data_IF_860910366640
#
_entry.id   IF_860910366640
#
_cell.length_a   1.000
_cell.length_b   1.000
_cell.length_c   1.000
_cell.angle_alpha   90.00
_cell.angle_beta   90.00
_cell.angle_gamma   90.00
#
_symmetry.space_group_name_H-M   'P 1'
#
loop_
_entity.id
_entity.type
_entity.pdbx_description
1 polymer ?
#
# COMPACT_ATOMS: atom_id res chain seq x y z
N UNK A 1 -20.49 -4.16 -65.49
CA UNK A 1 -20.47 -5.41 -64.54
C UNK A 1 -20.18 -3.59 -63.39
N UNK A 2 -20.95 -3.37 -62.64
CA UNK A 2 -21.29 -2.30 -61.40
C UNK A 2 -20.25 -2.67 -60.46
N UNK A 3 -19.12 -1.81 -59.58
CA UNK A 3 -18.72 -2.37 -58.23
C UNK A 3 -19.33 -1.69 -57.71
N UNK A 4 -20.26 -1.65 -56.79
CA UNK A 4 -20.75 -1.68 -55.07
C UNK A 4 -19.57 -1.75 -54.56
N UNK A 5 -19.13 -0.73 -53.75
CA UNK A 5 -18.29 0.22 -52.41
C UNK A 5 -18.73 0.09 -51.82
N UNK A 6 -19.44 -0.58 -50.34
CA UNK A 6 -20.17 -0.25 -49.26
C UNK A 6 -18.96 0.19 -48.23
N UNK A 7 -19.12 1.81 -48.26
CA UNK A 7 -18.76 2.04 -47.44
C UNK A 7 -19.57 2.45 -45.65
N UNK A 8 -18.56 1.95 -44.80
CA UNK A 8 -19.37 1.09 -43.72
C UNK A 8 -18.45 2.20 -42.42
N UNK A 9 -19.37 3.44 -42.68
CA UNK A 9 -18.73 4.50 -41.79
C UNK A 9 -19.47 4.38 -40.27
N UNK A 10 -18.63 3.54 -39.46
CA UNK A 10 -18.75 3.43 -38.33
C UNK A 10 -18.63 4.51 -37.19
N UNK A 11 -20.39 4.98 -36.71
CA UNK A 11 -20.21 5.89 -36.26
C UNK A 11 -19.50 5.64 -34.77
N UNK A 12 -18.54 6.51 -34.38
CA UNK A 12 -17.57 5.80 -32.89
C UNK A 12 -18.67 7.14 -32.33
N UNK A 13 -19.83 6.65 -31.64
CA UNK A 13 -20.49 7.38 -30.29
C UNK A 13 -19.19 6.97 -28.98
N UNK A 14 -18.27 8.27 -29.48
CA UNK A 14 -17.79 8.76 -28.23
C UNK A 14 -18.79 8.88 -27.08
N UNK A 15 -19.10 8.28 -25.79
CA UNK A 15 -19.61 8.79 -25.09
C UNK A 15 -18.02 9.42 -24.44
N UNK A 16 -18.54 11.27 -24.27
CA UNK A 16 -17.64 11.71 -23.12
C UNK A 16 -17.89 11.65 -22.07
N UNK A 17 -17.38 10.79 -20.91
CA UNK A 17 -16.81 11.15 -19.72
C UNK A 17 -16.61 12.19 -19.76
N UNK A 18 -17.13 12.93 -18.25
CA UNK A 18 -16.39 14.11 -18.20
C UNK A 18 -15.30 14.17 -17.46
N UNK A 19 -13.96 14.98 -18.14
CA UNK A 19 -12.96 15.04 -16.96
C UNK A 19 -12.92 15.53 -15.40
N UNK A 20 -13.45 15.77 -15.39
CA UNK A 20 -13.81 16.54 -13.98
C UNK A 20 -15.01 16.07 -13.23
N UNK A 21 -14.65 15.13 -12.41
CA UNK A 21 -15.11 14.28 -11.56
C UNK A 21 -14.33 15.29 -10.59
N UNK A 22 -14.38 15.96 -9.80
CA UNK A 22 -14.21 16.69 -8.69
C UNK A 22 -13.67 15.67 -8.03
N UNK A 23 -12.94 15.65 -6.70
CA UNK A 23 -12.05 15.06 -5.91
C UNK A 23 -13.18 14.68 -4.99
N UNK A 24 -13.69 13.20 -5.12
CA UNK A 24 -14.88 12.59 -4.39
C UNK A 24 -14.47 12.67 -3.04
N UNK A 25 -15.13 13.50 -2.19
CA UNK A 25 -14.96 13.47 -0.62
C UNK A 25 -15.38 12.40 0.20
N UNK A 26 -16.04 11.18 -0.47
CA UNK A 26 -16.30 9.97 0.06
C UNK A 26 -14.52 8.69 -0.10
N UNK A 27 -13.71 9.41 -1.01
CA UNK A 27 -12.42 8.43 -1.58
C UNK A 27 -11.67 8.54 -0.45
N UNK A 28 -11.29 8.96 0.41
CA UNK A 28 -10.66 9.35 1.16
C UNK A 28 -11.36 8.69 2.59
N UNK A 29 -12.38 9.10 3.18
CA UNK A 29 -13.34 7.94 4.00
C UNK A 29 -13.09 5.88 3.77
N UNK A 30 -13.41 5.73 2.61
CA UNK A 30 -13.76 4.50 2.07
C UNK A 30 -11.96 3.84 2.16
N UNK A 31 -11.06 4.66 1.75
CA UNK A 31 -9.58 4.56 2.03
C UNK A 31 -8.94 4.02 3.25
N UNK A 32 -9.50 4.66 4.24
CA UNK A 32 -9.85 4.96 5.75
C UNK A 32 -10.26 3.09 5.98
N UNK A 33 -11.70 3.13 5.80
CA UNK A 33 -12.30 2.17 5.97
C UNK A 33 -11.54 0.60 5.93
N UNK A 34 -11.63 0.82 4.40
CA UNK A 34 -10.51 -0.20 3.83
C UNK A 34 -9.12 -0.58 4.35
N UNK A 35 -8.21 0.41 4.65
CA UNK A 35 -7.11 0.64 5.42
C UNK A 35 -7.24 -0.58 7.13
N UNK A 36 -8.74 -0.54 7.45
CA UNK A 36 -9.21 -0.54 9.11
C UNK A 36 -9.75 -2.37 8.96
N UNK A 37 -10.68 -2.44 7.78
CA UNK A 37 -10.53 -3.58 7.53
C UNK A 37 -9.52 -4.91 7.23
N UNK A 38 -8.26 -4.22 6.21
CA UNK A 38 -6.91 -5.08 5.86
C UNK A 38 -6.40 -5.13 7.16
N UNK A 39 -5.86 -4.17 8.06
CA UNK A 39 -5.22 -4.14 9.32
C UNK A 39 -5.91 -5.51 9.86
N UNK A 40 -7.20 -5.50 10.15
CA UNK A 40 -8.32 -6.01 11.13
C UNK A 40 -7.96 -7.60 10.85
N UNK A 41 -8.35 -7.80 9.33
CA UNK A 41 -8.09 -9.14 9.03
C UNK A 41 -6.77 -9.80 8.64
N UNK A 42 -5.30 -8.89 8.54
CA UNK A 42 -4.17 -9.24 8.85
C UNK A 42 -4.12 -9.63 10.17
N UNK A 43 -4.37 -9.20 10.72
CA UNK A 43 -4.14 -9.43 12.94
C UNK A 43 -4.65 -10.80 13.08
N UNK A 44 -5.91 -10.91 12.71
CA UNK A 44 -6.76 -12.24 12.57
C UNK A 44 -5.96 -13.49 11.99
N UNK A 45 -5.92 -12.74 10.74
CA UNK A 45 -5.54 -14.34 9.73
C UNK A 45 -4.09 -14.68 9.92
N UNK A 46 -2.81 -13.81 10.35
CA UNK A 46 -1.23 -13.73 10.46
C UNK A 46 -0.93 -13.91 12.01
N UNK A 47 -1.95 -13.71 12.93
CA UNK A 47 -1.48 -13.76 14.27
C UNK A 47 -0.35 -12.70 14.51
N UNK A 48 -0.61 -11.42 14.50
CA UNK A 48 0.20 -10.47 14.51
C UNK A 48 0.21 -10.29 16.26
N UNK A 49 1.15 -11.03 16.72
CA UNK A 49 1.41 -10.64 18.50
C UNK A 49 1.40 -9.22 19.01
N UNK A 50 -0.10 -9.31 19.93
CA UNK A 50 -0.39 -8.11 20.41
C UNK A 50 0.74 -7.33 21.32
N UNK A 51 2.02 -7.51 21.52
CA UNK A 51 3.40 -7.37 22.07
C UNK A 51 4.01 -6.03 20.80
N UNK A 52 3.92 -6.58 19.73
CA UNK A 52 4.47 -6.09 18.57
C UNK A 52 3.54 -4.78 18.40
N UNK A 53 2.10 -4.81 18.57
CA UNK A 53 1.61 -3.62 18.10
C UNK A 53 1.81 -2.71 18.93
N UNK A 54 1.63 -2.58 20.32
CA UNK A 54 1.92 -2.58 21.76
C UNK A 54 3.43 -1.79 21.46
N UNK A 55 4.03 -2.16 20.77
CA UNK A 55 5.77 -1.36 20.34
C UNK A 55 6.26 -0.62 19.21
N UNK A 56 4.96 -0.76 18.60
CA UNK A 56 4.89 0.11 16.60
C UNK A 56 4.65 1.79 17.16
N UNK A 57 5.47 2.22 16.23
CA UNK A 57 5.82 3.32 16.11
C UNK A 57 4.85 3.93 15.34
N UNK A 58 4.38 3.31 14.18
CA UNK A 58 3.59 4.03 13.26
C UNK A 58 3.29 2.49 12.12
N UNK A 59 1.93 2.57 11.72
CA UNK A 59 1.44 1.45 10.83
C UNK A 59 1.11 2.01 9.62
N UNK A 60 1.73 1.48 8.55
CA UNK A 60 1.64 1.82 7.28
C UNK A 60 0.43 0.60 6.96
N UNK A 61 -0.49 0.86 6.24
CA UNK A 61 -1.94 0.02 5.47
C UNK A 61 -1.87 0.56 4.34
N UNK A 62 -1.55 -0.62 3.06
CA UNK A 62 -2.02 -0.46 1.76
C UNK A 62 -2.59 -1.67 1.72
N UNK A 63 -4.06 -1.36 1.86
CA UNK A 63 -5.31 -2.48 1.54
C UNK A 63 -5.57 -2.70 -0.42
N UNK A 64 -5.10 -2.26 -0.98
CA UNK A 64 -4.99 -2.56 -2.42
C UNK A 64 -4.37 -2.36 -3.52
N UNK A 65 -2.69 -3.07 -3.04
CA UNK A 65 -1.87 -2.98 -3.90
C UNK A 65 -2.01 -4.07 -5.10
N UNK A 66 -2.26 -2.86 -6.29
CA UNK A 66 -2.78 -3.99 -7.77
C UNK A 66 -1.34 -3.88 -8.40
N UNK A 67 -0.98 -4.66 -9.06
CA UNK A 67 0.01 -5.41 -9.52
C UNK A 67 -0.11 -5.81 -11.16
N UNK A 68 0.12 -4.88 -11.99
CA UNK A 68 -0.16 -5.04 -13.22
C UNK A 68 1.07 -6.02 -14.35
N UNK A 69 1.44 -6.87 -14.86
CA UNK A 69 2.51 -7.44 -15.45
C UNK A 69 2.17 -7.81 -16.71
N UNK A 70 2.73 -7.73 -17.76
CA UNK A 70 3.38 -8.53 -19.35
C UNK A 70 4.58 -9.23 -19.37
N UNK A 71 5.01 -8.11 -19.83
CA UNK A 71 7.15 -8.27 -20.18
C UNK A 71 7.48 -7.46 -18.41
N UNK A 72 6.81 -6.23 -18.71
CA UNK A 72 7.42 -5.02 -17.82
C UNK A 72 5.80 -4.86 -16.73
N UNK A 73 5.92 -4.63 -15.48
CA UNK A 73 4.77 -4.33 -14.47
C UNK A 73 5.35 -3.55 -13.93
N UNK A 74 3.76 -3.07 -13.13
CA UNK A 74 3.91 -1.74 -12.36
C UNK A 74 2.93 -2.28 -10.80
N UNK A 75 3.38 -1.92 -9.77
CA UNK A 75 2.40 -2.31 -9.00
C UNK A 75 2.06 -0.80 -8.37
N UNK A 76 0.87 -0.66 -7.86
CA UNK A 76 0.51 0.72 -7.55
C UNK A 76 -0.75 0.71 -6.55
N UNK A 77 -0.21 1.33 -5.67
CA UNK A 77 -1.69 1.83 -4.39
C UNK A 77 -1.46 3.02 -3.63
N UNK A 78 -2.55 3.06 -3.12
CA UNK A 78 -2.89 4.25 -2.46
C UNK A 78 -3.13 3.39 -0.84
N UNK A 79 -2.59 4.60 0.22
CA UNK A 79 -3.00 3.87 0.97
C UNK A 79 -2.73 5.13 2.56
N UNK A 80 -2.55 4.73 4.07
CA UNK A 80 -2.82 5.21 4.74
C UNK A 80 -1.15 4.98 5.81
N UNK A 81 -0.94 5.90 6.55
CA UNK A 81 0.09 6.07 7.62
C UNK A 81 -0.47 6.30 8.81
N UNK A 82 -0.50 5.80 10.19
CA UNK A 82 -0.75 6.43 11.61
C UNK A 82 0.54 6.20 12.10
N UNK A 83 0.58 7.07 12.72
CA UNK A 83 1.71 7.53 13.74
C UNK A 83 1.75 7.86 15.16
N UNK A 84 2.32 7.05 16.22
CA UNK A 84 1.89 7.08 17.78
C UNK A 84 2.87 8.68 18.15
N UNK A 85 2.14 9.20 18.67
CA UNK A 85 2.56 10.31 19.52
C UNK A 85 3.82 9.55 20.47
N UNK A 86 5.43 10.10 20.34
CA UNK A 86 5.92 10.02 21.36
C UNK A 86 5.53 11.06 22.87
N UNK A 87 5.06 11.64 22.87
CA UNK A 87 4.58 12.67 23.89
C UNK A 87 3.48 11.93 24.85
N UNK A 88 2.04 11.29 23.90
CA UNK A 88 1.20 11.29 24.66
C UNK A 88 0.68 9.55 24.66
N UNK A 89 1.47 9.11 23.38
CA UNK A 89 1.18 6.90 23.39
C UNK A 89 0.12 7.31 22.42
N UNK A 90 -0.46 7.97 22.05
CA UNK A 90 -1.80 8.06 21.42
C UNK A 90 -1.35 8.12 19.42
N UNK A 91 -2.73 7.86 19.23
CA UNK A 91 -2.13 7.18 17.36
C UNK A 91 -3.27 9.11 17.04
N UNK A 92 -2.10 9.63 16.10
CA UNK A 92 -2.35 10.56 15.38
C UNK A 92 -3.49 10.43 14.22
N UNK A 93 -3.92 11.23 13.74
CA UNK A 93 -4.82 11.11 12.51
C UNK A 93 -4.46 10.73 11.19
N UNK A 94 -4.70 9.87 10.49
CA UNK A 94 -4.11 9.30 9.77
C UNK A 94 -3.80 10.33 8.30
N UNK A 95 -2.47 9.70 7.48
CA UNK A 95 -2.18 10.52 6.33
C UNK A 95 -2.01 9.25 5.46
N UNK A 96 -2.26 9.67 3.92
CA UNK A 96 -2.34 9.29 2.83
C UNK A 96 -1.23 9.15 2.15
N UNK A 97 -0.73 8.00 1.27
CA UNK A 97 0.57 7.92 1.26
C UNK A 97 0.24 6.80 -0.29
N UNK A 98 1.26 7.01 -1.19
CA UNK A 98 1.32 6.91 -2.43
C UNK A 98 2.42 5.65 -2.69
N UNK A 99 2.09 4.21 -2.90
CA UNK A 99 3.19 2.95 -3.51
C UNK A 99 3.20 2.88 -4.73
N UNK A 100 4.77 3.09 -5.48
CA UNK A 100 4.82 2.68 -6.42
C UNK A 100 5.99 1.62 -6.58
N UNK A 101 6.00 0.72 -7.47
CA UNK A 101 6.88 -0.32 -8.00
C UNK A 101 6.99 -0.54 -8.92
N UNK A 102 8.39 -0.26 -10.14
CA UNK A 102 8.20 -1.15 -11.30
C UNK A 102 9.05 -2.52 -10.79
N UNK A 103 8.86 -3.35 -11.77
CA UNK A 103 8.87 -4.85 -11.59
C UNK A 103 9.19 -5.46 -13.13
N UNK A 104 10.53 -5.84 -13.65
CA UNK A 104 10.66 -6.66 -14.89
C UNK A 104 10.32 -8.56 -14.83
N UNK A 105 10.26 -8.82 -15.65
CA UNK A 105 10.16 -10.30 -15.69
C UNK A 105 8.86 -10.71 -16.78
N UNK A 106 9.09 -11.61 -17.30
CA UNK A 106 7.70 -12.35 -17.72
C UNK A 106 6.44 -13.35 -16.78
N UNK A 107 5.71 -12.15 -16.11
CA UNK A 107 4.65 -12.62 -15.77
C UNK A 107 3.52 -12.07 -15.74
N UNK A 108 2.64 -12.45 -16.72
CA UNK A 108 1.21 -12.29 -17.03
C UNK A 108 0.22 -12.58 -15.47
N UNK A 109 -0.43 -11.09 -15.48
CA UNK A 109 -1.45 -11.19 -14.99
C UNK A 109 -1.65 -10.14 -13.60
N UNK A 110 -2.84 -9.81 -13.01
CA UNK A 110 -3.70 -9.28 -12.13
C UNK A 110 -3.13 -9.56 -11.09
N UNK A 111 -2.67 -8.85 -10.06
CA UNK A 111 -2.85 -9.38 -8.58
C UNK A 111 -3.13 -8.41 -7.47
N UNK A 112 -3.64 -8.37 -6.98
CA UNK A 112 -4.11 -7.54 -5.68
C UNK A 112 -3.27 -8.20 -4.20
N UNK A 113 -3.03 -7.14 -3.56
CA UNK A 113 -2.42 -7.60 -1.92
C UNK A 113 -2.98 -6.37 -1.26
N UNK A 114 -2.87 -6.71 0.05
CA UNK A 114 -3.02 -6.24 1.00
C UNK A 114 -1.48 -6.09 1.72
N UNK A 115 -0.97 -5.00 2.27
CA UNK A 115 0.53 -4.76 2.85
C UNK A 115 0.45 -3.82 4.50
N UNK A 116 0.62 -4.86 5.40
CA UNK A 116 1.17 -3.69 6.76
C UNK A 116 2.33 -3.67 7.34
N UNK A 117 2.54 -2.55 7.21
CA UNK A 117 4.07 -2.33 7.83
C UNK A 117 4.20 -1.45 9.02
N UNK A 118 4.65 -2.36 10.58
CA UNK A 118 4.91 -2.22 11.31
C UNK A 118 6.14 -1.39 11.62
N UNK A 119 6.25 -0.38 11.80
CA UNK A 119 7.51 0.31 11.83
C UNK A 119 7.81 0.83 13.73
N UNK A 120 8.82 -0.32 14.01
CA UNK A 120 9.24 -0.50 15.25
C UNK A 120 10.21 0.52 16.01
N UNK A 121 11.50 0.77 14.79
CA UNK A 121 12.35 2.12 15.32
C UNK A 121 11.99 3.82 15.31
N UNK A 122 12.52 4.31 15.71
CA UNK A 122 12.76 6.28 15.38
C UNK A 122 13.78 6.02 13.73
N UNK A 123 14.48 4.94 13.53
CA UNK A 123 15.31 5.10 12.41
C UNK A 123 14.02 4.53 11.19
N UNK A 124 13.50 3.98 11.72
CA UNK A 124 12.23 3.34 10.56
C UNK A 124 11.32 4.12 10.65
N UNK A 125 11.29 4.81 11.39
CA UNK A 125 10.29 6.18 11.34
C UNK A 125 10.43 7.41 10.77
N UNK A 126 11.65 7.95 10.75
CA UNK A 126 12.18 8.81 10.23
C UNK A 126 12.23 8.54 8.42
N UNK A 127 12.59 7.49 8.30
CA UNK A 127 12.90 6.96 6.75
C UNK A 127 11.48 7.31 6.09
N UNK A 128 10.77 6.67 6.51
CA UNK A 128 9.36 6.56 6.34
C UNK A 128 8.70 7.95 6.10
N UNK A 129 9.47 8.89 6.45
CA UNK A 129 8.74 10.70 6.38
C UNK A 129 9.86 11.34 5.48
N UNK A 130 10.90 10.48 4.54
CA UNK A 130 11.87 11.52 4.13
C UNK A 130 10.34 11.64 2.47
N UNK A 131 10.97 12.64 1.39
CA UNK A 131 10.26 12.87 0.76
C UNK A 131 9.69 11.84 -0.47
N UNK A 132 11.03 10.69 -0.40
CA UNK A 132 10.44 9.75 -1.25
C UNK A 132 11.30 8.02 -0.37
N UNK A 133 10.36 7.49 -0.18
CA UNK A 133 11.30 6.17 0.55
C UNK A 133 11.03 4.83 -0.07
N UNK A 134 11.95 4.46 -0.23
CA UNK A 134 12.47 2.73 -1.17
C UNK A 134 12.41 2.17 -0.11
N UNK A 135 11.88 1.09 -0.29
CA UNK A 135 11.63 -0.31 0.49
C UNK A 135 12.93 -1.25 0.60
N UNK A 136 13.57 -1.05 -0.93
CA UNK A 136 14.67 -2.13 -1.18
C UNK A 136 16.18 -1.27 -0.59
N UNK A 137 16.28 0.10 -0.56
CA UNK A 137 17.47 0.95 0.05
C UNK A 137 16.89 1.61 1.42
N UNK A 138 16.92 0.79 2.84
CA UNK A 138 17.14 1.09 3.74
C UNK A 138 17.18 0.66 5.33
N UNK A 139 16.42 1.00 6.05
CA UNK A 139 16.01 0.06 7.17
C UNK A 139 15.64 -1.32 6.63
N UNK A 140 15.98 -2.13 7.58
CA UNK A 140 16.06 -3.80 7.77
C UNK A 140 14.50 -4.21 8.24
N UNK A 141 14.14 -4.37 6.50
CA UNK A 141 12.06 -5.07 6.72
C UNK A 141 12.63 -6.50 6.60
N UNK A 142 11.60 -7.19 7.62
CA UNK A 142 11.64 -8.46 7.89
C UNK A 142 10.32 -8.80 7.23
N UNK A 143 10.24 -10.16 7.15
CA UNK A 143 8.76 -10.63 7.36
C UNK A 143 8.19 -10.30 8.84
N UNK A 144 6.86 -9.81 8.66
CA UNK A 144 6.28 -10.18 10.87
C UNK A 144 6.58 -11.81 11.00
N UNK A 145 6.90 -11.62 12.15
CA UNK A 145 6.77 -12.83 13.20
C UNK A 145 5.49 -13.41 13.38
N UNK A 146 5.19 -14.45 13.28
CA UNK A 146 3.57 -14.99 13.54
C UNK A 146 3.81 -15.85 14.59
N UNK A 147 2.25 -15.92 15.73
CA UNK A 147 2.07 -16.31 16.93
C UNK A 147 2.21 -15.87 18.15
N UNK A 148 2.03 -16.67 18.94
CA UNK A 148 1.86 -15.67 20.79
C UNK A 148 3.45 -15.58 21.65
N UNK A 149 4.54 -16.14 21.48
CA UNK A 149 5.61 -16.06 21.69
C UNK A 149 6.68 -15.37 21.28
N UNK A 150 6.74 -14.09 21.05
CA UNK A 150 8.31 -13.56 20.63
C UNK A 150 9.02 -13.03 21.65
N UNK A 151 10.13 -13.04 21.30
CA UNK A 151 11.33 -12.02 22.27
C UNK A 151 11.38 -11.04 21.86
N UNK A 152 10.43 -10.26 22.37
CA UNK A 152 10.96 -8.64 21.74
C UNK A 152 12.25 -8.21 21.71
N UNK A 153 13.02 -8.29 22.56
CA UNK A 153 14.49 -8.35 22.42
C UNK A 153 15.51 -8.62 20.91
N UNK A 154 15.15 -9.25 20.64
CA UNK A 154 15.53 -10.20 19.32
C UNK A 154 14.70 -9.84 18.25
N UNK A 155 13.74 -9.37 18.38
CA UNK A 155 12.71 -8.51 17.15
C UNK A 155 12.96 -6.91 16.93
N UNK A 156 13.39 -6.16 18.19
CA UNK A 156 13.62 -5.06 18.10
C UNK A 156 14.74 -4.62 18.07
N UNK A 157 15.98 -5.40 17.84
CA UNK A 157 17.25 -5.51 17.74
C UNK A 157 17.43 -5.35 16.52
N UNK A 158 17.40 -6.04 16.07
CA UNK A 158 17.14 -6.78 14.35
C UNK A 158 17.28 -6.06 12.77
N UNK A 159 15.28 -5.49 13.52
CA UNK A 159 14.79 -5.28 12.30
C UNK A 159 14.02 -4.01 12.84
N UNK A 160 13.60 -2.34 11.49
CA UNK A 160 12.82 -1.17 11.76
C UNK A 160 11.71 -1.11 11.33
N UNK A 161 11.20 -1.97 10.52
CA UNK A 161 10.44 -2.44 9.75
C UNK A 161 9.88 -3.93 9.83
N UNK A 162 8.30 -4.07 10.46
CA UNK A 162 7.82 -5.34 10.15
C UNK A 162 6.86 -5.89 8.85
N UNK A 163 7.15 -6.27 8.02
CA UNK A 163 5.96 -6.37 6.55
C UNK A 163 4.72 -7.98 6.97
N UNK A 164 3.90 -7.54 6.91
CA UNK A 164 2.38 -8.51 7.00
C UNK A 164 1.63 -8.41 5.79
N UNK A 165 1.46 -9.18 4.89
CA UNK A 165 0.64 -9.52 3.63
C UNK A 165 -0.04 -10.39 3.45
N UNK A 166 -1.19 -10.11 3.01
CA UNK A 166 -2.65 -11.15 2.16
C UNK A 166 -2.32 -10.88 0.62
N UNK A 167 -2.12 -11.98 -0.33
CA UNK A 167 -2.21 -12.04 -1.69
C UNK A 167 -3.60 -12.75 -1.91
N UNK A 168 -4.17 -12.18 -2.75
CA UNK A 168 -5.71 -12.84 -3.27
C UNK A 168 -4.80 -12.26 -5.22
N UNK A 169 -4.83 -13.60 -5.02
CA UNK A 169 -4.53 -14.66 -6.60
C UNK A 169 -3.50 -15.42 -7.07
N UNK A 170 -3.38 -15.64 -8.30
CA UNK A 170 -2.66 -17.07 -8.26
C UNK A 170 -1.26 -16.82 -7.86
N UNK A 171 -0.33 -15.85 -7.48
CA UNK A 171 1.21 -15.82 -7.30
C UNK A 171 1.43 -15.75 -5.97
N UNK A 172 2.27 -16.72 -5.19
CA UNK A 172 2.85 -16.33 -3.97
C UNK A 172 3.92 -15.50 -3.68
N UNK A 173 4.15 -14.15 -3.08
CA UNK A 173 5.47 -13.59 -2.89
C UNK A 173 5.31 -12.35 -3.00
N UNK A 174 5.31 -11.45 -2.06
CA UNK A 174 5.65 -9.72 -2.18
C UNK A 174 7.11 -9.73 -1.99
N UNK A 175 7.62 -9.47 -3.42
CA UNK A 175 9.33 -8.53 -2.97
C UNK A 175 8.69 -7.13 -2.96
N UNK A 176 9.37 -6.39 -1.90
CA UNK A 176 9.53 -4.62 -1.80
C UNK A 176 10.54 -4.14 -1.97
N UNK A 177 11.75 -5.16 -2.84
CA UNK A 177 12.86 -4.67 -3.57
C UNK A 177 12.32 -3.42 -4.50
N UNK A 178 12.70 -2.23 -4.77
CA UNK A 178 11.91 -1.15 -5.34
C UNK A 178 10.90 -0.52 -5.43
N UNK A 179 10.11 -0.99 -4.18
CA UNK A 179 9.03 -0.40 -3.72
C UNK A 179 9.49 1.16 -3.58
N UNK A 180 9.05 1.82 -3.47
CA UNK A 180 8.76 3.45 -3.70
C UNK A 180 7.42 4.25 -2.82
N UNK A 181 7.78 4.90 -1.26
CA UNK A 181 6.36 5.43 -0.86
C UNK A 181 6.74 7.04 -0.77
N UNK A 182 5.22 7.47 -1.24
CA UNK A 182 5.60 9.02 -0.90
C UNK A 182 4.45 9.41 -0.61
N UNK A 183 4.28 10.78 0.30
CA UNK A 183 3.45 11.65 0.47
C UNK A 183 2.21 11.59 -0.68
N UNK A 184 0.73 11.61 -1.04
CA UNK A 184 -0.09 11.88 -1.35
C UNK A 184 -0.75 13.27 -0.93
N UNK A 185 0.04 13.89 -1.28
CA UNK A 185 0.02 15.67 -1.00
C UNK A 185 -1.60 16.10 -1.11
N UNK A 186 -2.05 15.81 -2.73
CA UNK A 186 -3.71 16.27 -2.83
C UNK A 186 -4.85 15.21 -1.68
N UNK A 187 -4.38 14.14 -1.61
CA UNK A 187 -5.30 13.72 -0.69
C UNK A 187 -5.51 14.17 0.56
N UNK A 188 -4.24 14.71 1.16
CA UNK A 188 -4.30 14.82 2.71
C UNK A 188 -4.44 16.65 2.23
N UNK A 189 -4.03 17.28 1.53
CA UNK A 189 -4.76 18.41 1.46
C UNK A 189 -6.47 18.50 1.59
N UNK A 190 -6.94 17.63 0.50
CA UNK A 190 -8.22 17.65 0.54
C UNK A 190 -9.07 17.13 1.33
N UNK A 191 -8.59 15.95 2.40
CA UNK A 191 -9.27 15.82 3.76
C UNK A 191 -9.33 16.31 4.68
N UNK A 192 -7.76 16.88 4.84
CA UNK A 192 -7.52 18.11 6.02
C UNK A 192 -8.16 19.89 5.75
N UNK A 193 -8.81 19.94 4.97
CA UNK A 193 -9.94 21.26 4.79
C UNK A 193 -11.13 21.12 5.29
#
# INVERSE_FOLDING_TARGET
MKNWIFVFTLLLSACASSPFSGPDPFEHTELILDAEEALGGLIRASGIPKKLLEHTKAIVVFPNLMKAAMIAGARVGKGVVIVRSPKTGKWNPPAFIKSRQASWGIQAGIQKAELVLLVMTNKGLRQLFKTQYDLGKGPQIALGPVGKTIDMNLVLNKNDIFAYSRIKGLFAGLSFEGTVITSDKNANYEYYQ
#
